data_IF_676362793630
#
_entry.id   IF_676362793630
#
_cell.length_a   1.000
_cell.length_b   1.000
_cell.length_c   1.000
_cell.angle_alpha   90.00
_cell.angle_beta   90.00
_cell.angle_gamma   90.00
#
_symmetry.space_group_name_H-M   'P 1'
#
loop_
_entity.id
_entity.type
_entity.pdbx_description
1 polymer ?
#
# COMPACT_ATOMS: atom_id res chain seq x y z
N UNK A 1 -8.64 20.29 10.67
CA UNK A 1 -8.85 19.50 10.13
C UNK A 1 -8.11 17.97 9.80
N UNK A 2 -8.71 16.81 10.27
CA UNK A 2 -7.96 15.65 9.95
C UNK A 2 -8.00 15.27 8.43
N UNK A 3 -6.64 15.73 8.03
CA UNK A 3 -6.55 15.56 6.44
C UNK A 3 -6.61 14.26 6.14
N UNK A 4 -7.41 13.68 4.96
CA UNK A 4 -7.45 12.29 4.50
C UNK A 4 -6.05 12.13 4.29
N UNK A 5 -5.80 10.68 4.43
CA UNK A 5 -4.92 9.97 3.99
C UNK A 5 -4.61 10.21 2.77
N UNK A 6 -2.92 10.53 2.36
CA UNK A 6 -2.87 10.37 0.72
C UNK A 6 -3.03 8.98 0.20
N UNK A 7 -3.42 9.60 -1.07
CA UNK A 7 -3.48 8.03 -2.03
C UNK A 7 -2.54 8.47 -3.06
N UNK A 8 -1.95 7.20 -3.45
CA UNK A 8 -1.03 6.62 -4.66
C UNK A 8 -1.52 6.55 -6.11
N UNK A 9 -0.91 7.22 -6.96
CA UNK A 9 -1.62 6.01 -8.13
C UNK A 9 -0.60 5.25 -8.16
N UNK A 10 -0.69 4.06 -9.20
CA UNK A 10 0.52 2.91 -9.22
C UNK A 10 1.75 2.97 -9.01
N UNK A 11 2.28 4.23 -9.80
CA UNK A 11 3.70 4.34 -9.93
C UNK A 11 4.16 5.23 -9.08
N UNK A 12 3.75 5.85 -8.54
CA UNK A 12 4.03 6.59 -7.01
C UNK A 12 4.20 5.86 -5.75
N UNK A 13 2.93 4.57 -5.97
CA UNK A 13 2.71 3.98 -5.16
C UNK A 13 4.33 2.86 -4.96
N UNK A 14 5.01 2.18 -6.68
CA UNK A 14 5.69 1.88 -6.69
C UNK A 14 7.04 2.62 -5.89
N UNK A 15 7.04 3.85 -6.32
CA UNK A 15 7.78 4.60 -5.52
C UNK A 15 8.21 4.49 -3.85
N UNK A 16 7.13 4.56 -3.45
CA UNK A 16 6.77 4.53 -1.78
C UNK A 16 7.22 3.46 -1.53
N UNK A 17 7.16 2.01 -1.79
CA UNK A 17 7.40 0.92 -1.29
C UNK A 17 8.64 0.65 -1.83
N UNK A 18 9.58 1.56 -2.82
CA UNK A 18 11.14 1.29 -2.98
C UNK A 18 11.49 1.96 -1.99
N UNK A 19 10.78 3.15 -1.78
CA UNK A 19 11.42 4.02 -0.67
C UNK A 19 11.55 3.12 0.92
N UNK A 20 10.56 2.96 0.80
CA UNK A 20 10.22 1.79 2.39
C UNK A 20 11.67 0.81 2.45
N UNK A 21 11.53 -0.07 1.47
CA UNK A 21 12.41 -0.72 1.32
C UNK A 21 14.03 -0.32 2.05
N UNK A 22 14.41 0.58 0.94
CA UNK A 22 15.60 1.54 1.38
C UNK A 22 15.86 2.61 2.82
N UNK A 23 14.74 2.50 3.45
CA UNK A 23 14.50 2.95 4.98
C UNK A 23 14.31 2.18 5.85
N UNK A 24 14.30 0.76 5.67
CA UNK A 24 13.60 -0.20 6.57
C UNK A 24 12.12 -0.14 7.24
N UNK A 25 11.24 0.50 6.13
CA UNK A 25 9.65 1.12 7.00
C UNK A 25 9.06 -0.28 5.96
N UNK A 26 8.18 -1.01 6.93
CA UNK A 26 7.46 -1.97 6.60
C UNK A 26 5.90 -1.53 6.27
N UNK A 27 5.27 -2.61 5.16
CA UNK A 27 4.53 -2.33 5.09
C UNK A 27 3.34 -3.38 5.56
N UNK A 28 1.95 -2.59 6.09
CA UNK A 28 1.57 -3.08 7.54
C UNK A 28 -0.31 -3.71 6.35
N UNK A 29 -0.50 -3.07 5.17
CA UNK A 29 -2.04 -3.05 4.57
C UNK A 29 -1.69 -2.42 3.46
N UNK A 30 -2.28 -2.59 2.65
CA UNK A 30 -2.58 -1.67 1.75
C UNK A 30 -4.18 -1.67 0.84
N UNK A 31 -4.94 -0.25 0.77
CA UNK A 31 -6.11 -0.34 0.72
C UNK A 31 -6.29 0.25 -0.72
N UNK A 32 -6.66 -0.46 -1.99
CA UNK A 32 -7.49 0.12 -2.99
C UNK A 32 -8.68 1.20 -2.96
N UNK A 33 -8.61 2.32 -3.99
CA UNK A 33 -9.73 2.93 -4.22
C UNK A 33 -10.04 3.58 -5.30
N UNK A 34 -11.31 3.69 -6.12
CA UNK A 34 -11.57 4.41 -7.37
C UNK A 34 -12.35 5.50 -7.05
N UNK A 35 -11.54 6.86 -7.50
CA UNK A 35 -12.48 7.80 -7.03
C UNK A 35 -13.30 8.28 -8.50
N UNK A 36 -14.83 8.15 -8.16
CA UNK A 36 -16.03 8.79 -8.86
C UNK A 36 -16.27 10.34 -8.42
N UNK A 37 -16.19 11.06 -9.21
CA UNK A 37 -17.23 12.52 -8.34
C UNK A 37 -16.34 12.79 -7.40
N UNK A 38 -15.33 13.03 -7.64
CA UNK A 38 -14.28 13.31 -5.86
C UNK A 38 -14.60 12.28 -4.52
N UNK A 39 -15.19 11.16 -4.67
CA UNK A 39 -15.53 10.49 -3.77
C UNK A 39 -14.40 9.33 -3.70
N UNK A 40 -14.08 8.73 -2.80
CA UNK A 40 -13.47 7.72 -2.79
C UNK A 40 -14.34 5.94 -2.53
N UNK A 41 -14.23 5.61 -3.63
CA UNK A 41 -15.01 4.13 -3.16
C UNK A 41 -14.00 3.00 -2.87
N UNK A 42 -13.52 2.49 -1.92
CA UNK A 42 -13.13 1.31 -1.64
C UNK A 42 -13.06 0.16 -2.65
N UNK A 43 -12.43 -0.18 -3.06
CA UNK A 43 -12.30 -1.56 -3.68
C UNK A 43 -11.92 -2.83 -2.96
N UNK A 44 -13.13 -3.90 -2.69
CA UNK A 44 -12.73 -4.57 -1.47
C UNK A 44 -11.48 -5.56 -1.92
N UNK A 45 -12.08 -6.02 -3.06
CA UNK A 45 -10.92 -6.90 -3.99
C UNK A 45 -9.08 -6.46 -3.53
N UNK A 46 -9.11 -5.57 -3.49
CA UNK A 46 -7.83 -4.67 -3.47
C UNK A 46 -7.20 -4.17 -2.01
N UNK A 47 -7.47 -5.23 -1.11
CA UNK A 47 -7.26 -5.29 0.20
C UNK A 47 -6.16 -5.91 0.87
N UNK A 48 -5.17 -5.37 1.30
CA UNK A 48 -3.98 -6.19 1.94
C UNK A 48 -4.27 -6.31 3.26
N UNK A 49 -3.73 -7.21 3.78
CA UNK A 49 -3.44 -7.12 5.38
C UNK A 49 -1.99 -7.94 5.86
N UNK A 50 -1.19 -7.54 6.27
CA UNK A 50 -0.01 -7.99 7.08
C UNK A 50 -0.17 -8.75 8.25
N UNK A 51 -0.96 -8.04 9.19
CA UNK A 51 -0.93 -7.48 10.68
C UNK A 51 -0.80 -8.85 11.51
N UNK A 52 -1.45 -10.10 10.63
CA UNK A 52 -1.07 -11.34 11.60
C UNK A 52 0.20 -11.81 11.30
N UNK A 53 1.09 -11.56 10.50
CA UNK A 53 3.03 -11.71 10.25
C UNK A 53 3.48 -10.91 11.16
N UNK A 54 2.97 -9.79 11.47
CA UNK A 54 4.07 -8.60 12.12
C UNK A 54 4.59 -8.53 13.45
N UNK A 55 4.58 -10.02 13.67
CA UNK A 55 5.98 -10.77 14.57
C UNK A 55 7.01 -11.54 14.09
N UNK A 56 6.98 -11.92 12.19
CA UNK A 56 7.82 -12.60 11.67
C UNK A 56 9.39 -12.16 11.84
N UNK A 57 10.38 -12.38 11.78
CA UNK A 57 11.54 -12.26 11.77
C UNK A 57 11.72 -11.29 10.60
N UNK A 58 11.03 -12.02 9.35
CA UNK A 58 11.60 -11.28 7.74
C UNK A 58 10.23 -10.43 7.53
N UNK A 59 8.95 -10.10 8.77
CA UNK A 59 8.25 -9.10 8.04
C UNK A 59 8.50 -8.30 6.99
N UNK A 60 9.27 -7.39 7.65
CA UNK A 60 9.62 -6.05 7.12
C UNK A 60 10.17 -6.27 5.02
N UNK A 61 10.84 -7.17 5.34
CA UNK A 61 11.30 -7.52 3.72
C UNK A 61 9.93 -8.14 3.40
N UNK A 62 9.24 -9.10 3.58
CA UNK A 62 8.14 -9.96 3.19
C UNK A 62 7.16 -9.10 2.50
N UNK A 63 6.69 -8.03 3.51
CA UNK A 63 5.87 -6.93 3.61
C UNK A 63 5.71 -6.05 2.30
N UNK A 64 7.59 -5.96 2.08
CA UNK A 64 7.43 -4.63 0.66
C UNK A 64 7.97 -5.60 -0.33
N UNK A 65 8.26 -6.99 -0.34
CA UNK A 65 8.32 -7.15 -1.74
C UNK A 65 7.09 -7.55 -2.25
N UNK A 66 6.07 -8.42 -1.14
CA UNK A 66 4.37 -8.82 -1.50
C UNK A 66 3.94 -7.57 -2.17
N UNK A 67 4.18 -6.38 -1.09
CA UNK A 67 3.49 -5.18 -1.65
C UNK A 67 3.58 -4.71 -3.35
N UNK A 68 5.11 -4.77 -3.04
CA UNK A 68 5.83 -4.35 -4.71
C UNK A 68 4.84 -5.34 -5.58
N UNK A 69 5.07 -6.65 -5.80
CA UNK A 69 4.26 -7.26 -6.56
C UNK A 69 2.89 -6.82 -6.89
N UNK A 70 2.37 -7.04 -5.78
CA UNK A 70 1.01 -6.49 -5.57
C UNK A 70 0.48 -4.90 -6.49
N UNK A 71 1.37 -4.07 -5.47
CA UNK A 71 0.72 -2.96 -6.51
C UNK A 71 1.36 -2.41 -7.83
N UNK A 72 2.61 -3.10 -8.45
CA UNK A 72 2.42 -3.37 -9.85
C UNK A 72 1.32 -4.05 -10.69
N UNK A 73 1.00 -5.37 -9.79
CA UNK A 73 -0.01 -5.96 -10.52
C UNK A 73 -1.35 -5.23 -10.91
N UNK A 74 -1.31 -4.05 -9.88
CA UNK A 74 -2.72 -2.87 -10.11
C UNK A 74 -2.57 -2.16 -11.80
N UNK A 75 -1.46 -2.24 -12.22
CA UNK A 75 -1.22 -1.26 -13.15
C UNK A 75 -2.42 -1.41 -14.30
N UNK A 76 -3.04 -0.09 -14.81
CA UNK A 76 -4.03 0.30 -15.73
C UNK A 76 -5.43 -0.19 -14.85
N UNK A 77 -5.25 -0.37 -13.50
CA UNK A 77 -7.01 -0.60 -13.17
C UNK A 77 -7.54 0.48 -12.70
N UNK A 78 -6.96 1.38 -12.88
CA UNK A 78 -7.58 2.94 -12.40
C UNK A 78 -7.76 2.97 -11.02
N UNK A 79 -7.01 2.55 -10.09
CA UNK A 79 -7.28 2.09 -8.59
C UNK A 79 -5.80 2.92 -7.98
N UNK A 80 -6.30 3.99 -6.93
CA UNK A 80 -5.72 4.57 -5.94
C UNK A 80 -5.15 3.59 -4.90
N UNK A 81 -4.43 4.09 -4.35
CA UNK A 81 -3.66 3.32 -3.52
C UNK A 81 -3.32 4.24 -1.54
N UNK A 82 -3.78 3.36 -0.56
CA UNK A 82 -3.58 4.11 0.47
C UNK A 82 -2.63 2.52 1.39
N UNK A 83 -2.08 3.21 2.15
CA UNK A 83 -0.85 2.68 2.38
C UNK A 83 -0.64 2.46 4.00
N UNK A 84 -0.76 1.90 4.71
CA UNK A 84 -0.25 1.47 6.20
C UNK A 84 0.80 0.79 6.68
N UNK A 85 2.30 2.34 6.73
CA UNK A 85 2.98 2.17 6.79
C UNK A 85 3.39 2.13 8.61
N UNK A 86 4.16 1.22 8.72
CA UNK A 86 4.97 0.71 10.24
C UNK A 86 6.47 0.95 9.65
N UNK A 87 6.94 1.69 11.23
CA UNK A 87 8.43 1.39 11.79
C UNK A 87 8.84 0.12 12.49
N UNK A 88 9.92 -0.67 11.50
CA UNK A 88 10.32 -2.00 12.46
C UNK A 88 11.65 -1.71 12.89
#
# INVERSE_FOLDING_TARGET
>A
MRGRTPLFNVGDGVRLVDYCKNNGIAILGIEGFKIKSDKRIPDMDCIVDFSASLNEMDFAVKSVETSRIIVEGMSGSGIFIEFILVRV
#
